data_IF_871553811609
#
_entry.id   IF_871553811609
#
_cell.length_a   1.000
_cell.length_b   1.000
_cell.length_c   1.000
_cell.angle_alpha   90.00
_cell.angle_beta   90.00
_cell.angle_gamma   90.00
#
_symmetry.space_group_name_H-M   'P 1'
#
loop_
_entity.id
_entity.type
_entity.pdbx_description
1 polymer ?
#
# COMPACT_ATOMS: atom_id res chain seq x y z
N UNK A 1 -8.13 -4.61 -22.19
CA UNK A 1 -8.00 -3.82 -20.93
C UNK A 1 -7.51 -4.36 -20.16
N UNK A 2 -6.17 -4.01 -19.49
CA UNK A 2 -5.10 -5.57 -18.60
C UNK A 2 -5.75 -4.39 -16.88
N UNK A 3 -6.20 -4.94 -16.38
CA UNK A 3 -6.49 -5.29 -14.97
C UNK A 3 -5.33 -3.97 -14.24
N UNK A 4 -5.60 -3.20 -13.41
CA UNK A 4 -4.64 -2.46 -12.77
C UNK A 4 -3.79 -3.41 -11.85
N UNK A 5 -4.12 -5.03 -11.90
CA UNK A 5 -3.58 -5.66 -11.00
C UNK A 5 -2.03 -6.44 -11.64
N UNK A 6 -2.65 -6.38 -12.80
CA UNK A 6 -1.69 -6.67 -13.91
C UNK A 6 -0.65 -6.09 -14.14
N UNK A 7 -0.54 -4.57 -13.91
CA UNK A 7 0.19 -3.79 -13.92
C UNK A 7 1.17 -3.14 -13.16
N UNK A 8 0.83 -3.85 -11.75
CA UNK A 8 1.25 -3.62 -10.56
C UNK A 8 1.59 -4.65 -9.79
N UNK A 9 1.37 -5.67 -10.09
CA UNK A 9 2.05 -6.68 -9.58
C UNK A 9 3.57 -7.56 -8.48
N UNK A 10 4.46 -6.29 -9.14
CA UNK A 10 5.88 -6.58 -8.53
C UNK A 10 5.64 -4.94 -7.41
N UNK A 11 6.37 -5.63 -6.51
CA UNK A 11 6.83 -4.57 -5.27
C UNK A 11 7.97 -3.55 -5.64
N UNK A 12 8.68 -3.94 -7.19
CA UNK A 12 9.40 -2.72 -7.31
C UNK A 12 8.53 -1.79 -8.76
N UNK A 13 7.58 -1.96 -9.04
CA UNK A 13 6.37 -1.16 -9.47
C UNK A 13 5.78 -0.26 -9.05
N UNK A 14 5.61 -0.90 -7.92
CA UNK A 14 4.71 0.08 -7.04
C UNK A 14 5.36 0.87 -5.98
N UNK A 15 6.60 0.57 -5.34
CA UNK A 15 7.78 1.87 -4.70
C UNK A 15 7.94 2.69 -5.93
N UNK A 16 7.61 2.71 -7.10
CA UNK A 16 8.35 4.06 -7.89
C UNK A 16 6.89 4.97 -7.60
N UNK A 17 5.74 4.69 -7.04
CA UNK A 17 4.42 5.51 -7.05
C UNK A 17 4.74 6.55 -5.67
N UNK A 18 5.54 5.41 -4.85
CA UNK A 18 5.72 6.43 -3.52
C UNK A 18 6.73 7.81 -3.88
N UNK A 19 6.97 8.43 -5.16
CA UNK A 19 7.55 9.80 -5.33
C UNK A 19 7.12 10.43 -4.45
N UNK A 20 7.57 11.67 -3.62
CA UNK A 20 7.12 12.64 -3.07
C UNK A 20 6.43 12.19 -1.83
N UNK A 21 6.51 10.81 -1.20
CA UNK A 21 5.69 10.63 -0.20
C UNK A 21 5.86 11.19 1.48
N UNK A 22 4.98 11.59 2.14
CA UNK A 22 5.25 12.60 3.37
C UNK A 22 5.97 12.09 3.88
N UNK A 23 6.69 10.84 4.26
CA UNK A 23 7.59 10.37 5.10
C UNK A 23 7.83 10.60 6.39
N UNK A 24 7.80 12.23 6.31
CA UNK A 24 8.55 13.14 7.57
C UNK A 24 7.09 12.88 8.56
N UNK A 25 5.53 13.54 7.97
CA UNK A 25 4.69 13.70 8.15
C UNK A 25 3.67 12.46 9.10
N UNK A 26 3.77 11.41 8.29
CA UNK A 26 3.29 9.67 8.69
C UNK A 26 4.29 9.11 10.07
N UNK A 27 5.46 9.18 9.14
CA UNK A 27 6.30 7.90 10.07
C UNK A 27 6.22 6.97 9.61
N UNK A 28 5.76 6.79 8.38
CA UNK A 28 6.02 5.58 7.93
C UNK A 28 6.84 5.86 6.63
N UNK A 29 8.10 4.25 6.59
CA UNK A 29 8.85 4.20 5.34
C UNK A 29 7.86 3.92 4.67
N UNK A 30 8.43 4.48 3.21
CA UNK A 30 7.49 4.50 2.06
C UNK A 30 7.72 2.81 1.50
N UNK A 31 8.55 2.22 1.34
CA UNK A 31 9.03 1.01 0.84
C UNK A 31 8.45 -0.24 2.03
N UNK A 32 7.59 0.29 3.00
CA UNK A 32 6.73 -0.27 3.91
C UNK A 32 5.40 -0.83 2.86
N UNK A 33 4.62 0.35 2.75
CA UNK A 33 3.02 0.33 2.28
C UNK A 33 3.40 -0.32 1.11
N UNK A 34 4.42 -0.20 -0.33
CA UNK A 34 4.59 -0.58 -1.53
C UNK A 34 4.60 -2.43 -1.21
N UNK A 35 5.72 -2.78 -0.17
CA UNK A 35 5.61 -4.52 0.25
C UNK A 35 3.95 -4.88 0.41
N UNK A 36 3.05 -4.53 1.49
CA UNK A 36 2.61 -4.46 1.83
C UNK A 36 0.81 -4.58 0.50
N UNK A 37 1.46 -4.24 -0.46
CA UNK A 37 0.73 -4.21 -1.61
C UNK A 37 -0.18 -3.12 -2.12
N UNK A 38 0.30 -1.99 -1.42
CA UNK A 38 -0.45 -0.17 -1.95
C UNK A 38 0.30 0.07 -2.51
N UNK A 39 -0.89 1.31 -3.40
CA UNK A 39 0.78 1.91 -4.63
C UNK A 39 0.48 3.60 -3.96
N UNK A 40 1.02 4.14 -4.11
CA UNK A 40 0.57 6.05 -3.83
C UNK A 40 -0.38 6.24 -4.45
N UNK A 41 -1.57 7.20 -3.30
CA UNK A 41 -2.36 7.85 -5.15
C UNK A 41 -1.81 9.36 -4.96
N UNK A 42 0.00 10.12 -4.69
CA UNK A 42 0.07 11.50 -4.67
C UNK A 42 -1.07 12.41 -4.05
N UNK A 43 -1.81 12.21 -3.15
CA UNK A 43 -2.68 13.01 -2.00
C UNK A 43 -2.34 12.81 -1.07
N UNK A 44 -1.71 13.17 0.29
CA UNK A 44 -1.58 13.60 1.19
C UNK A 44 -0.68 11.74 1.53
N UNK A 45 -1.02 10.84 2.61
CA UNK A 45 -0.48 9.93 2.78
C UNK A 45 -1.35 8.75 2.45
N UNK A 46 -2.50 8.99 1.67
CA UNK A 46 -3.39 8.26 0.72
C UNK A 46 -2.67 7.30 0.35
N UNK A 47 -2.99 5.74 0.01
CA UNK A 47 -2.77 4.45 -0.54
C UNK A 47 -3.44 3.67 -0.43
N UNK A 48 -3.51 3.42 -1.94
CA UNK A 48 -4.35 1.99 -2.60
C UNK A 48 -3.71 1.09 -2.67
N UNK A 49 -4.41 -0.46 -2.21
CA UNK A 49 -4.02 -1.69 -2.47
C UNK A 49 -4.49 -2.07 -4.21
N UNK A 50 -3.65 -2.74 -4.66
CA UNK A 50 -3.99 -3.09 -6.00
C UNK A 50 -4.68 -4.11 -6.28
N UNK A 51 -4.63 -5.42 -5.48
CA UNK A 51 -5.43 -6.59 -5.21
C UNK A 51 -6.77 -6.06 -4.83
N UNK A 52 -6.96 -5.63 -3.68
CA UNK A 52 -8.20 -5.43 -3.31
C UNK A 52 -8.89 -3.88 -3.40
N UNK A 53 -8.18 -3.52 -3.70
CA UNK A 53 -8.83 -1.91 -4.39
C UNK A 53 -9.01 -0.56 -2.79
N UNK A 54 -8.63 -1.34 -1.83
CA UNK A 54 -8.20 -0.85 -0.32
C UNK A 54 -7.78 0.50 -0.08
N UNK A 55 -8.18 1.42 0.31
CA UNK A 55 -7.89 2.61 0.05
C UNK A 55 -7.35 2.90 1.79
N UNK A 56 -6.11 3.45 2.42
CA UNK A 56 -5.88 3.33 3.66
C UNK A 56 -5.14 5.03 3.67
N UNK A 57 -5.05 6.05 4.88
CA UNK A 57 -4.53 7.18 4.47
C UNK A 57 -4.80 7.39 6.30
N UNK A 58 -4.24 9.05 6.43
CA UNK A 58 -4.16 9.78 7.60
C UNK A 58 -2.96 8.36 8.65
N UNK A 59 -2.19 7.87 8.15
CA UNK A 59 -1.28 7.49 8.48
C UNK A 59 -0.44 7.71 10.09
N UNK A 60 -0.80 6.79 11.31
CA UNK A 60 -0.40 6.86 12.49
C UNK A 60 1.08 6.22 12.74
N UNK A 61 2.06 7.23 13.56
CA UNK A 61 3.29 6.97 14.14
C UNK A 61 3.19 5.27 14.84
N UNK A 62 4.45 4.18 14.05
CA UNK A 62 4.09 2.98 14.56
C UNK A 62 3.28 1.98 13.54
N UNK A 63 2.11 2.93 13.09
CA UNK A 63 1.32 2.07 12.02
C UNK A 63 2.20 0.90 10.85
N UNK A 64 1.98 -0.34 11.03
CA UNK A 64 2.53 -1.65 10.04
C UNK A 64 1.81 -1.58 8.83
N UNK A 65 1.51 -0.81 7.86
CA UNK A 65 1.29 -0.90 6.90
C UNK A 65 0.47 -2.54 6.16
N UNK A 66 1.14 -3.29 6.69
CA UNK A 66 0.85 -4.87 6.81
C UNK A 66 -0.37 -4.92 7.90
N UNK A 67 -0.07 -4.45 9.02
CA UNK A 67 -1.29 -4.96 9.74
C UNK A 67 -2.83 -4.32 9.74
N UNK A 68 -2.60 -3.10 9.40
CA UNK A 68 -3.45 -2.26 8.99
C UNK A 68 -4.31 -2.82 7.47
N UNK A 69 -3.44 -3.48 6.54
CA UNK A 69 -4.27 -4.19 5.50
C UNK A 69 -5.29 -4.90 5.95
N UNK A 70 -4.72 -6.22 7.16
CA UNK A 70 -5.44 -7.24 7.46
C UNK A 70 -6.57 -6.32 8.33
N UNK A 71 -6.15 -5.53 9.14
CA UNK A 71 -7.02 -4.99 9.97
C UNK A 71 -8.26 -4.63 9.13
N UNK A 72 -8.27 -3.97 8.16
CA UNK A 72 -9.59 -3.00 7.51
C UNK A 72 -9.92 -4.10 6.40
N UNK A 73 -9.20 -4.71 5.78
CA UNK A 73 -9.48 -5.31 4.73
C UNK A 73 -9.26 -7.59 4.70
N UNK A 74 -9.80 -7.72 5.76
CA UNK A 74 -9.59 -9.38 6.30
C UNK A 74 -10.29 -10.13 5.52
N UNK A 75 -11.09 -9.79 4.53
CA UNK A 75 -11.86 -10.81 3.56
C UNK A 75 -11.42 -11.23 2.06
N UNK A 76 -10.16 -10.96 2.01
CA UNK A 76 -9.33 -10.98 0.90
C UNK A 76 -8.12 -12.25 0.27
N UNK A 77 -8.70 -13.26 -0.45
CA UNK A 77 -8.18 -14.05 -0.26
C UNK A 77 -6.38 -14.11 -0.93
N UNK A 78 -6.12 -13.27 -1.44
CA UNK A 78 -4.41 -13.15 -1.32
C UNK A 78 -3.52 -12.74 -0.19
N UNK A 79 -4.44 -12.36 0.73
CA UNK A 79 -3.72 -12.25 1.70
C UNK A 79 -2.67 -13.46 1.91
N UNK A 80 -2.77 -14.71 1.51
CA UNK A 80 -1.97 -16.27 2.15
C UNK A 80 -0.32 -16.31 1.56
N UNK A 81 0.05 -15.18 0.64
CA UNK A 81 1.01 -15.23 -0.36
C UNK A 81 1.93 -14.06 -0.26
N UNK A 82 2.12 -13.43 0.72
CA UNK A 82 3.39 -12.31 1.31
C UNK A 82 4.40 -13.10 2.48
N UNK A 83 4.64 -14.04 2.74
CA UNK A 83 5.86 -15.03 3.29
C UNK A 83 6.07 -15.44 1.70
#
# INVERSE_FOLDING_TARGET
>A
MMSRCAMMNRIEQRKKTFHNWPAYKCNVDSQAPARAGFIYLGEEDSVECVYCFGRLKQWAYNERPILEHYLWFPYRPLMKMMF
#
